data_IF_458313555524
#
_entry.id   IF_458313555524
#
_cell.length_a   1.000
_cell.length_b   1.000
_cell.length_c   1.000
_cell.angle_alpha   90.00
_cell.angle_beta   90.00
_cell.angle_gamma   90.00
#
_symmetry.space_group_name_H-M   'P 1'
#
loop_
_entity.id
_entity.type
_entity.pdbx_description
1 polymer ?
#
# COMPACT_ATOMS: atom_id res chain seq x y z
N UNK A 1 21.25 23.56 -42.47
CA UNK A 1 21.57 22.23 -41.61
C UNK A 1 19.94 21.33 -41.65
N UNK A 2 20.34 19.96 -41.48
CA UNK A 2 19.06 18.91 -41.97
C UNK A 2 18.47 18.64 -40.87
N UNK A 3 17.24 19.03 -40.65
CA UNK A 3 16.51 18.43 -39.81
C UNK A 3 16.26 16.59 -39.80
N UNK A 4 16.76 16.31 -38.98
CA UNK A 4 17.20 14.53 -38.56
C UNK A 4 15.33 14.03 -38.50
N UNK A 5 14.56 13.81 -39.17
CA UNK A 5 13.38 12.73 -38.88
C UNK A 5 13.35 12.31 -37.70
N UNK A 6 13.07 12.47 -36.52
CA UNK A 6 12.88 10.89 -35.87
C UNK A 6 12.06 10.23 -36.30
N UNK A 7 12.49 9.31 -36.35
CA UNK A 7 12.05 7.67 -36.98
C UNK A 7 11.07 7.76 -35.66
N UNK A 8 9.66 7.42 -36.32
CA UNK A 8 8.11 7.20 -35.44
C UNK A 8 8.79 5.80 -34.76
N UNK A 9 8.68 5.59 -33.46
CA UNK A 9 8.69 4.59 -32.94
C UNK A 9 8.18 3.69 -33.50
N UNK A 10 8.22 2.31 -34.06
CA UNK A 10 7.12 1.74 -35.05
C UNK A 10 6.49 0.70 -33.88
N UNK A 11 4.94 0.71 -33.77
CA UNK A 11 4.38 0.47 -32.69
C UNK A 11 4.65 -1.52 -32.64
N UNK A 12 5.17 -1.86 -31.82
CA UNK A 12 5.35 -3.40 -31.58
C UNK A 12 3.80 -4.54 -32.12
N UNK A 13 4.45 -5.50 -32.95
CA UNK A 13 3.27 -6.31 -33.51
C UNK A 13 2.24 -7.31 -32.14
N UNK A 14 1.08 -7.70 -32.62
CA UNK A 14 0.66 -8.16 -30.95
C UNK A 14 1.05 -9.09 -30.97
N UNK A 15 2.09 -10.33 -31.92
CA UNK A 15 3.09 -11.71 -31.50
C UNK A 15 3.86 -10.48 -30.44
N UNK A 16 4.79 -10.11 -31.05
CA UNK A 16 5.74 -9.21 -29.62
C UNK A 16 5.09 -8.87 -28.36
N UNK A 17 3.98 -7.97 -28.36
CA UNK A 17 3.57 -7.72 -27.13
C UNK A 17 3.39 -8.30 -26.39
N UNK A 18 2.98 -9.69 -26.76
CA UNK A 18 1.80 -10.71 -26.21
C UNK A 18 3.52 -11.94 -25.68
N UNK A 19 4.59 -11.59 -26.50
CA UNK A 19 5.73 -12.35 -26.02
C UNK A 19 6.44 -11.74 -24.80
N UNK A 20 6.75 -10.21 -25.08
CA UNK A 20 6.73 -9.27 -23.90
C UNK A 20 6.32 -9.23 -22.59
N UNK A 21 4.92 -9.65 -22.39
CA UNK A 21 3.90 -9.63 -21.52
C UNK A 21 4.27 -11.48 -20.95
N UNK A 22 4.60 -12.25 -21.81
CA UNK A 22 4.95 -13.51 -21.18
C UNK A 22 6.28 -13.30 -20.48
N UNK A 23 6.90 -12.95 -20.78
CA UNK A 23 8.39 -12.67 -20.38
C UNK A 23 8.39 -12.05 -18.91
N UNK A 24 7.32 -10.72 -18.70
CA UNK A 24 7.38 -10.39 -17.47
C UNK A 24 6.90 -10.79 -16.61
N UNK A 25 5.94 -11.57 -17.35
CA UNK A 25 4.86 -12.80 -15.79
C UNK A 25 6.38 -13.76 -15.49
N UNK A 26 6.87 -14.31 -17.02
CA UNK A 26 7.73 -15.43 -16.14
C UNK A 26 9.06 -14.85 -15.47
N UNK A 27 9.47 -13.80 -15.29
CA UNK A 27 10.51 -13.20 -14.20
C UNK A 27 9.81 -12.65 -12.68
N UNK A 28 8.63 -12.47 -12.51
CA UNK A 28 7.96 -11.95 -11.13
C UNK A 28 7.32 -13.27 -10.55
N UNK A 29 6.89 -14.24 -11.43
CA UNK A 29 6.87 -15.54 -10.88
C UNK A 29 7.96 -16.70 -10.43
N UNK A 30 9.17 -15.70 -11.11
CA UNK A 30 10.70 -16.51 -10.92
C UNK A 30 10.60 -15.92 -9.70
N UNK A 31 10.99 -14.50 -9.58
CA UNK A 31 11.44 -14.03 -8.45
C UNK A 31 10.52 -13.96 -7.15
N UNK A 32 9.48 -14.16 -7.03
CA UNK A 32 8.34 -14.35 -6.39
C UNK A 32 8.21 -15.87 -5.76
N UNK A 33 8.48 -16.77 -6.40
CA UNK A 33 8.70 -18.32 -6.45
C UNK A 33 9.98 -18.34 -5.34
N UNK A 34 11.02 -17.92 -5.83
CA UNK A 34 12.24 -17.88 -5.37
C UNK A 34 12.64 -17.24 -4.05
N UNK A 35 11.47 -16.61 -3.22
CA UNK A 35 11.38 -15.71 -2.52
C UNK A 35 10.64 -16.51 -1.61
N UNK A 36 9.66 -17.28 -1.92
CA UNK A 36 8.77 -17.94 -1.17
C UNK A 36 9.33 -19.07 -0.51
N UNK A 37 10.27 -19.98 -1.35
CA UNK A 37 10.99 -21.52 -1.51
C UNK A 37 12.15 -20.88 -0.07
N UNK A 38 12.81 -20.00 -0.26
CA UNK A 38 13.67 -19.07 0.68
C UNK A 38 13.39 -19.29 2.19
N UNK A 39 11.89 -18.55 2.39
CA UNK A 39 11.34 -18.09 3.61
C UNK A 39 10.39 -19.36 4.23
N UNK A 40 9.99 -20.07 3.51
CA UNK A 40 9.79 -21.94 3.78
C UNK A 40 10.79 -22.66 4.49
N UNK A 41 11.97 -22.45 4.53
CA UNK A 41 13.21 -23.07 5.30
C UNK A 41 13.66 -22.13 6.56
N UNK A 42 13.66 -20.43 6.30
CA UNK A 42 14.37 -19.52 6.87
C UNK A 42 14.07 -19.69 8.55
N UNK A 43 14.61 -19.61 9.52
CA UNK A 43 14.31 -19.89 10.63
C UNK A 43 14.22 -18.12 11.38
N UNK A 44 13.69 -17.68 12.39
CA UNK A 44 13.30 -16.18 12.81
C UNK A 44 14.53 -15.59 13.60
N UNK A 45 15.65 -16.60 13.71
CA UNK A 45 16.98 -16.25 14.21
C UNK A 45 17.80 -16.23 13.15
N UNK A 46 17.83 -16.55 11.71
CA UNK A 46 18.57 -16.21 11.04
C UNK A 46 18.22 -14.87 9.82
N UNK A 47 16.77 -14.86 10.23
CA UNK A 47 16.13 -13.29 9.93
C UNK A 47 17.07 -12.48 10.33
N UNK A 48 16.76 -12.27 11.71
CA UNK A 48 17.76 -11.50 12.71
C UNK A 48 19.37 -11.44 12.56
N UNK A 49 19.91 -12.30 11.73
CA UNK A 49 21.26 -12.27 11.66
C UNK A 49 21.50 -11.84 10.48
N UNK A 50 20.39 -12.02 9.45
CA UNK A 50 20.60 -11.75 7.73
C UNK A 50 19.92 -9.96 7.61
N UNK A 51 19.28 -9.41 8.11
CA UNK A 51 18.45 -8.02 8.13
C UNK A 51 18.54 -7.15 9.24
N UNK A 52 18.39 -5.73 8.89
CA UNK A 52 18.89 -5.23 9.93
C UNK A 52 17.48 -4.53 10.85
N UNK A 53 17.76 -4.57 12.53
CA UNK A 53 16.63 -4.13 12.45
C UNK A 53 15.75 -2.90 12.11
N UNK A 54 14.04 -3.43 12.37
CA UNK A 54 13.32 -4.39 13.17
C UNK A 54 12.63 -5.38 12.23
N UNK A 55 12.58 -6.58 13.20
CA UNK A 55 12.55 -7.69 12.44
C UNK A 55 11.14 -8.13 12.83
N UNK A 56 10.54 -7.98 13.82
CA UNK A 56 8.79 -8.37 13.89
C UNK A 56 7.37 -7.96 13.04
N UNK A 57 7.65 -6.61 12.78
CA UNK A 57 6.53 -5.83 12.27
C UNK A 57 5.98 -6.23 10.42
N UNK A 58 4.90 -6.26 10.14
CA UNK A 58 4.74 -5.97 9.03
C UNK A 58 5.30 -5.03 7.62
N UNK A 59 5.96 -3.95 8.23
CA UNK A 59 6.61 -3.15 7.47
C UNK A 59 7.51 -3.68 7.24
N UNK A 60 8.52 -4.53 8.04
CA UNK A 60 9.93 -4.77 7.90
C UNK A 60 10.29 -5.93 8.25
N UNK A 61 9.64 -7.08 8.41
CA UNK A 61 10.05 -8.32 9.02
C UNK A 61 8.90 -9.20 9.18
N UNK A 62 9.16 -10.31 9.82
CA UNK A 62 8.40 -11.62 9.94
C UNK A 62 7.21 -11.52 9.70
N UNK A 63 6.35 -10.57 9.77
CA UNK A 63 4.78 -10.28 9.70
C UNK A 63 4.49 -9.90 8.20
N UNK A 64 5.70 -9.19 7.96
CA UNK A 64 5.91 -9.13 6.09
C UNK A 64 5.92 -10.61 5.58
N UNK A 65 6.52 -11.32 5.73
CA UNK A 65 6.82 -12.45 5.25
C UNK A 65 5.79 -13.04 5.49
N UNK A 66 4.94 -13.66 6.70
CA UNK A 66 3.41 -14.10 7.14
C UNK A 66 2.64 -13.41 5.77
N UNK A 67 2.29 -12.30 5.71
CA UNK A 67 1.53 -11.24 4.61
C UNK A 67 1.65 -11.80 3.13
N UNK A 68 3.10 -12.17 2.86
CA UNK A 68 3.07 -12.52 1.69
C UNK A 68 2.97 -13.87 1.62
N UNK A 69 3.02 -15.22 2.64
CA UNK A 69 2.96 -16.46 2.20
C UNK A 69 1.05 -16.60 2.38
N UNK A 70 0.23 -15.40 3.47
CA UNK A 70 -1.27 -15.63 3.61
C UNK A 70 -1.69 -15.05 1.70
N UNK A 71 -1.02 -14.48 1.29
CA UNK A 71 -1.31 -13.50 0.15
C UNK A 71 -1.47 -14.59 -1.09
N UNK A 72 -0.03 -14.94 -0.90
CA UNK A 72 -0.28 -16.15 -2.11
C UNK A 72 -0.75 -17.34 -2.44
N UNK A 73 -2.19 -17.64 -1.32
CA UNK A 73 -2.81 -18.58 -1.15
C UNK A 73 -2.55 -20.03 -0.80
N UNK A 74 -1.44 -20.22 -1.00
CA UNK A 74 -0.48 -21.67 -0.94
C UNK A 74 0.70 -21.70 0.62
N UNK A 75 0.27 -21.11 1.51
CA UNK A 75 1.35 -20.71 2.70
C UNK A 75 0.80 -20.43 3.91
N UNK A 76 -0.86 -20.53 4.14
CA UNK A 76 -1.28 -20.55 5.24
C UNK A 76 -0.93 -20.97 6.56
N UNK A 77 0.13 -22.41 6.52
CA UNK A 77 0.66 -22.87 7.59
C UNK A 77 1.78 -21.87 7.67
N UNK A 78 2.72 -21.79 6.75
CA UNK A 78 4.00 -20.41 7.07
C UNK A 78 3.68 -19.46 7.65
N UNK A 79 2.90 -19.04 7.43
CA UNK A 79 1.95 -17.48 7.34
C UNK A 79 2.00 -17.66 9.08
N UNK A 80 1.01 -18.56 9.37
CA UNK A 80 1.55 -18.77 10.69
C UNK A 80 2.15 -19.09 11.67
N UNK A 81 2.90 -19.88 11.11
CA UNK A 81 4.49 -20.21 11.86
C UNK A 81 5.14 -18.80 11.76
N UNK A 82 5.21 -18.05 10.54
CA UNK A 82 6.16 -16.62 11.14
C UNK A 82 5.16 -15.50 12.09
N UNK A 83 3.78 -15.58 12.04
CA UNK A 83 3.78 -14.63 13.24
C UNK A 83 3.60 -14.83 14.28
N UNK A 84 3.40 -16.79 14.79
CA UNK A 84 3.98 -16.60 16.22
C UNK A 84 5.24 -16.53 16.32
N UNK A 85 6.41 -16.39 15.40
CA UNK A 85 7.42 -16.37 15.61
C UNK A 85 7.60 -14.59 15.39
N UNK A 86 6.89 -14.29 14.94
CA UNK A 86 6.46 -12.63 15.50
C UNK A 86 6.20 -11.87 16.24
N UNK A 87 5.03 -13.03 17.32
CA UNK A 87 4.79 -13.04 18.39
C UNK A 87 5.83 -12.85 19.35
N UNK A 88 6.51 -14.06 18.74
CA UNK A 88 7.22 -14.42 20.68
C UNK A 88 8.63 -13.53 20.25
N UNK A 89 9.15 -13.19 19.36
CA UNK A 89 10.17 -12.06 19.35
C UNK A 89 9.75 -10.80 19.09
N UNK A 90 8.55 -10.30 19.36
CA UNK A 90 7.96 -9.22 19.59
C UNK A 90 8.28 -8.23 21.13
N UNK A 91 8.79 -8.94 22.23
CA UNK A 91 9.51 -8.58 23.22
C UNK A 91 10.73 -8.49 23.48
N UNK A 92 11.34 -8.61 22.18
CA UNK A 92 13.18 -8.27 22.07
C UNK A 92 13.08 -6.50 21.64
N UNK A 93 13.93 -5.97 22.05
CA UNK A 93 14.60 -4.67 21.58
C UNK A 93 14.36 -4.31 20.09
N UNK A 94 15.13 -5.16 19.34
CA UNK A 94 14.79 -5.22 17.49
C UNK A 94 13.72 -5.32 17.20
N UNK A 95 12.64 -5.88 17.88
CA UNK A 95 11.31 -6.40 17.09
C UNK A 95 11.03 -5.39 16.49
N UNK A 96 10.71 -4.28 16.62
CA UNK A 96 9.87 -2.98 16.28
C UNK A 96 10.88 -1.76 16.28
N UNK A 97 11.79 -1.56 16.89
CA UNK A 97 12.46 -0.63 16.82
C UNK A 97 13.14 -0.44 15.50
N UNK A 98 13.59 0.68 14.70
CA UNK A 98 14.29 1.15 13.41
C UNK A 98 15.14 2.37 14.26
N UNK A 99 16.75 2.01 14.04
CA UNK A 99 17.44 2.73 14.17
C UNK A 99 17.76 4.01 12.86
N UNK A 100 17.00 4.07 12.30
CA UNK A 100 17.10 5.26 11.29
C UNK A 100 15.76 6.20 11.76
N UNK A 101 14.60 6.01 13.28
CA UNK A 101 13.45 6.84 13.23
C UNK A 101 14.45 7.32 14.22
N UNK A 102 14.13 8.84 15.07
CA UNK A 102 14.63 9.61 16.36
C UNK A 102 14.40 8.56 17.54
N UNK A 103 12.69 8.34 17.27
CA UNK A 103 12.08 7.52 18.57
C UNK A 103 11.73 6.11 18.42
N UNK A 104 12.71 5.73 19.73
CA UNK A 104 12.57 4.36 20.26
C UNK A 104 11.55 3.54 19.88
N UNK A 105 10.46 4.13 20.29
CA UNK A 105 8.54 3.09 20.20
C UNK A 105 8.04 4.01 18.83
N UNK A 106 7.81 2.71 18.32
CA UNK A 106 6.81 3.18 17.40
C UNK A 106 5.30 3.01 17.97
N UNK A 107 5.19 4.23 18.50
CA UNK A 107 4.06 4.36 19.81
C UNK A 107 2.79 3.62 18.96
N UNK A 108 1.77 2.91 19.65
CA UNK A 108 0.30 2.41 18.49
C UNK A 108 0.90 2.50 17.32
N UNK A 109 1.41 1.06 16.66
CA UNK A 109 0.97 1.60 15.02
C UNK A 109 0.92 0.45 14.64
N UNK A 110 0.06 0.24 13.57
CA UNK A 110 -0.32 -0.57 12.34
C UNK A 110 0.85 -1.47 11.72
N UNK A 111 1.59 -0.57 11.24
CA UNK A 111 2.35 -1.38 10.45
C UNK A 111 3.90 -1.74 10.80
N UNK A 112 4.20 -0.72 12.08
CA UNK A 112 5.43 -0.72 12.46
C UNK A 112 5.35 -1.50 13.84
N UNK A 113 4.60 -1.91 14.56
CA UNK A 113 4.07 -2.22 15.79
C UNK A 113 3.31 -3.78 15.72
N UNK A 114 3.40 -4.56 17.03
CA UNK A 114 2.62 -5.65 17.37
C UNK A 114 1.43 -6.07 16.81
N UNK A 115 0.64 -4.44 16.73
CA UNK A 115 -0.95 -4.60 15.79
C UNK A 115 -0.97 -5.14 15.14
N UNK A 116 -0.10 -4.91 14.15
CA UNK A 116 -0.18 -5.79 12.82
C UNK A 116 -0.30 -7.33 12.78
N UNK A 117 0.57 -7.58 13.53
CA UNK A 117 0.31 -9.33 14.04
C UNK A 117 -0.45 -9.70 14.11
N UNK A 118 -1.61 -8.95 15.06
CA UNK A 118 -2.90 -9.14 15.70
C UNK A 118 -3.82 -8.82 14.53
N UNK A 119 -3.68 -8.16 13.42
CA UNK A 119 -4.63 -7.79 12.20
C UNK A 119 -4.10 -9.34 11.46
N UNK A 120 -2.76 -9.55 11.37
CA UNK A 120 -2.51 -10.42 10.49
C UNK A 120 -3.52 -12.16 10.66
N UNK A 121 -2.89 -12.11 12.15
CA UNK A 121 -4.12 -13.29 12.98
C UNK A 121 -5.55 -14.16 12.40
N UNK A 122 -5.96 -12.29 12.64
CA UNK A 122 -7.56 -12.14 12.35
C UNK A 122 -8.13 -12.66 11.23
N UNK A 123 -7.33 -11.83 10.23
CA UNK A 123 -7.16 -12.12 9.05
C UNK A 123 -6.87 -13.64 8.41
N UNK A 124 -6.22 -13.91 8.91
CA UNK A 124 -5.73 -15.69 8.28
C UNK A 124 -6.71 -17.10 9.24
N UNK A 125 -6.89 -16.73 10.63
CA UNK A 125 -7.91 -17.45 11.03
C UNK A 125 -9.37 -16.68 11.31
N UNK A 126 -10.00 -16.85 10.89
CA UNK A 126 -11.49 -16.21 11.30
C UNK A 126 -12.02 -17.26 12.45
N UNK A 127 -13.00 -16.21 13.35
CA UNK A 127 -13.55 -16.55 14.44
C UNK A 127 -13.34 -16.92 15.46
N UNK A 128 -11.57 -16.01 16.11
CA UNK A 128 -11.70 -16.15 17.21
C UNK A 128 -11.93 -14.62 17.91
N UNK A 129 -13.07 -14.85 18.77
CA UNK A 129 -13.34 -13.59 19.08
C UNK A 129 -12.51 -13.27 20.09
N UNK A 130 -11.99 -13.72 21.11
CA UNK A 130 -11.59 -13.17 22.24
C UNK A 130 -10.02 -12.27 21.45
N UNK A 131 -9.58 -12.65 20.11
CA UNK A 131 -8.64 -11.82 19.58
C UNK A 131 -9.13 -11.18 18.80
N UNK A 132 -10.37 -11.07 18.47
CA UNK A 132 -10.92 -9.91 17.48
C UNK A 132 -11.46 -8.83 18.94
N UNK A 133 -12.06 -9.10 19.95
CA UNK A 133 -12.21 -8.15 20.75
C UNK A 133 -11.01 -7.47 21.94
N UNK A 134 -9.50 -8.07 21.95
CA UNK A 134 -8.57 -7.45 21.70
C UNK A 134 -8.17 -6.86 20.76
N UNK A 135 -8.03 -6.63 19.90
CA UNK A 135 -7.47 -6.14 18.30
C UNK A 135 -9.04 -4.83 18.88
N UNK A 136 -9.52 -5.06 18.93
CA UNK A 136 -10.93 -3.71 18.73
C UNK A 136 -10.83 -2.86 19.52
N UNK A 137 -10.45 -3.60 20.82
CA UNK A 137 -9.81 -2.88 22.12
C UNK A 137 -8.62 -1.97 22.44
N UNK A 138 -7.50 -2.73 21.35
CA UNK A 138 -6.82 -1.69 20.81
C UNK A 138 -6.84 -0.38 19.71
N UNK A 139 -7.55 -0.49 18.79
CA UNK A 139 -7.84 -0.15 17.67
C UNK A 139 -8.63 1.32 18.36
N UNK A 140 -9.59 1.25 19.94
CA UNK A 140 -10.11 2.20 20.37
C UNK A 140 -8.71 3.26 21.25
N UNK A 141 -7.81 2.43 22.14
CA UNK A 141 -7.05 3.59 22.25
C UNK A 141 -6.13 4.28 21.63
N UNK A 142 -6.17 3.77 20.17
CA UNK A 142 -4.78 4.77 19.16
C UNK A 142 -6.06 6.33 19.14
N UNK A 143 -7.14 6.45 19.44
CA UNK A 143 -8.41 7.53 19.46
C UNK A 143 -6.75 8.80 20.08
N UNK A 144 -7.08 9.86 19.78
CA UNK A 144 -6.04 10.83 20.19
C UNK A 144 -4.83 10.84 19.40
N UNK A 145 -4.40 10.25 18.48
CA UNK A 145 -2.88 9.61 18.35
C UNK A 145 -2.97 10.53 17.27
N UNK A 146 -1.57 10.14 16.56
CA UNK A 146 -1.64 10.61 15.66
C UNK A 146 -2.53 10.77 14.15
N UNK A 147 -2.47 11.46 13.32
CA UNK A 147 -4.01 11.36 12.27
C UNK A 147 -3.94 10.13 11.52
N UNK A 148 -1.94 9.83 10.99
CA UNK A 148 -1.32 9.54 9.60
C UNK A 148 -1.67 7.71 8.95
N UNK A 149 -1.08 7.35 8.22
CA UNK A 149 -1.31 6.18 7.51
C UNK A 149 -0.59 5.25 8.47
N UNK A 150 0.42 5.10 8.62
CA UNK A 150 1.55 4.64 9.21
C UNK A 150 1.95 4.17 10.88
N UNK A 151 1.77 5.37 11.79
CA UNK A 151 1.61 5.59 12.80
C UNK A 151 0.33 5.94 13.67
N UNK A 152 -0.57 6.44 12.78
CA UNK A 152 -1.53 6.47 13.32
C UNK A 152 -3.12 5.54 13.08
N UNK A 153 -4.17 6.87 13.51
CA UNK A 153 -5.42 6.48 13.68
C UNK A 153 -6.13 6.13 12.53
N UNK A 154 -5.53 6.38 11.38
CA UNK A 154 -5.68 6.37 9.61
C UNK A 154 -5.88 4.74 9.80
N UNK A 155 -4.46 4.32 9.87
CA UNK A 155 -4.17 3.30 10.48
C UNK A 155 -5.02 2.40 10.38
N UNK A 156 -5.12 2.20 12.01
CA UNK A 156 -6.10 1.46 12.57
C UNK A 156 -7.53 1.39 11.93
N UNK A 157 -7.95 2.53 11.17
CA UNK A 157 -8.89 3.04 10.19
C UNK A 157 -9.43 1.77 9.07
N UNK A 158 -8.60 2.13 8.28
CA UNK A 158 -7.92 1.46 7.26
C UNK A 158 -7.81 -0.19 7.47
N UNK A 159 -7.38 -0.56 8.70
CA UNK A 159 -7.21 -2.12 9.06
C UNK A 159 -8.24 -2.38 9.23
N UNK A 160 -9.43 -1.70 10.10
CA UNK A 160 -10.89 -2.16 10.32
C UNK A 160 -11.82 -2.21 8.90
N UNK A 161 -11.75 -1.05 8.11
CA UNK A 161 -12.35 -1.56 6.77
C UNK A 161 -11.90 -2.79 5.87
N UNK A 162 -10.40 -3.12 5.94
CA UNK A 162 -9.97 -4.13 5.56
C UNK A 162 -10.53 -5.70 5.99
N UNK A 163 -10.41 -5.25 7.52
CA UNK A 163 -10.53 -6.77 8.00
C UNK A 163 -12.45 -7.02 8.28
N UNK A 164 -13.59 -5.47 8.19
CA UNK A 164 -14.90 -5.91 7.95
C UNK A 164 -14.99 -5.71 6.33
N UNK A 165 -14.20 -5.95 5.51
CA UNK A 165 -14.19 -6.33 4.35
C UNK A 165 -14.64 -7.80 3.74
N UNK A 166 -14.09 -8.38 4.63
CA UNK A 166 -13.60 -9.79 4.73
C UNK A 166 -14.51 -10.35 6.15
N UNK A 167 -14.61 -10.21 6.80
CA UNK A 167 -15.63 -10.76 8.04
C UNK A 167 -17.29 -10.58 8.36
N UNK A 168 -17.42 -9.36 7.94
CA UNK A 168 -18.41 -8.77 8.10
C UNK A 168 -19.04 -8.50 9.27
N UNK A 169 -18.01 -8.44 10.10
CA UNK A 169 -18.58 -8.38 11.81
C UNK A 169 -19.00 -7.08 12.49
N UNK A 170 -20.27 -7.06 12.45
CA UNK A 170 -20.69 -5.45 12.90
C UNK A 170 -19.64 -4.69 13.68
N UNK A 171 -19.27 -5.82 14.74
CA UNK A 171 -18.13 -5.03 16.00
C UNK A 171 -17.06 -4.07 15.45
N UNK A 172 -16.51 -4.65 14.38
CA UNK A 172 -15.62 -3.50 13.30
C UNK A 172 -15.60 -2.63 12.88
N UNK A 173 -16.98 -2.28 12.06
CA UNK A 173 -17.86 -1.50 11.64
C UNK A 173 -17.82 -0.39 12.53
N UNK A 174 -18.35 -0.62 14.08
CA UNK A 174 -18.66 0.66 15.44
C UNK A 174 -17.88 0.60 15.36
N UNK A 175 -16.11 0.03 15.79
CA UNK A 175 -14.80 0.85 16.27
C UNK A 175 -14.85 1.54 14.58
N UNK A 176 -14.48 0.98 13.91
CA UNK A 176 -14.30 1.93 12.72
C UNK A 176 -15.02 3.41 12.10
N UNK A 177 -16.49 3.21 12.85
CA UNK A 177 -17.24 4.51 13.61
C UNK A 177 -16.50 5.50 14.09
N UNK A 178 -15.93 4.83 15.75
CA UNK A 178 -15.54 5.44 16.48
C UNK A 178 -14.10 6.22 16.00
N UNK A 179 -13.33 5.57 15.44
CA UNK A 179 -12.09 6.32 14.82
C UNK A 179 -12.05 7.11 13.46
N UNK A 180 -12.50 6.78 12.63
CA UNK A 180 -13.56 8.05 11.75
C UNK A 180 -14.14 9.43 12.33
N UNK A 181 -14.94 9.03 13.16
CA UNK A 181 -15.52 10.60 13.76
C UNK A 181 -14.17 11.11 14.45
N UNK A 182 -13.53 10.24 15.28
CA UNK A 182 -12.46 11.12 15.58
C UNK A 182 -11.38 11.43 15.14
N UNK A 183 -11.10 11.22 13.63
CA UNK A 183 -10.42 11.97 13.07
C UNK A 183 -11.24 12.87 12.62
N UNK A 184 -12.29 13.26 12.15
CA UNK A 184 -13.21 14.04 11.55
C UNK A 184 -13.61 15.67 12.47
N UNK A 185 -13.48 14.62 13.74
CA UNK A 185 -13.37 16.33 15.10
C UNK A 185 -12.24 16.82 14.90
N UNK A 186 -11.31 16.51 14.29
CA UNK A 186 -9.81 17.02 14.62
C UNK A 186 -9.05 17.19 13.34
N UNK A 187 -9.84 17.19 12.46
CA UNK A 187 -9.51 17.76 10.76
C UNK A 187 -9.48 19.19 11.03
N UNK A 188 -10.48 19.61 12.06
CA UNK A 188 -10.55 21.50 11.85
C UNK A 188 -9.73 21.78 12.43
N UNK A 189 -9.94 23.37 12.73
CA UNK A 189 -9.21 24.26 13.34
C UNK A 189 -7.53 24.94 12.99
N UNK A 190 -6.64 25.41 13.70
CA UNK A 190 -5.37 25.98 13.44
C UNK A 190 -4.47 24.66 13.48
N UNK A 191 -4.73 23.80 14.20
CA UNK A 191 -3.70 22.31 14.75
C UNK A 191 -4.23 21.28 13.87
N UNK A 192 -5.32 21.45 12.97
CA UNK A 192 -6.16 20.06 12.23
C UNK A 192 -5.23 19.51 11.27
N UNK A 193 -5.23 18.07 11.22
CA UNK A 193 -4.63 17.57 10.44
C UNK A 193 -4.66 17.43 8.79
N UNK A 194 -6.16 18.42 8.84
CA UNK A 194 -6.48 18.70 7.78
C UNK A 194 -5.67 20.14 6.73
N UNK A 195 -4.56 20.58 7.82
CA UNK A 195 -3.86 21.68 7.49
C UNK A 195 -2.77 20.83 7.57
N UNK A 196 -2.20 20.19 8.17
CA UNK A 196 -0.77 19.68 8.26
C UNK A 196 -0.16 19.56 7.01
N UNK A 197 1.50 20.40 7.14
CA UNK A 197 1.98 20.28 5.89
C UNK A 197 2.80 19.25 5.40
N UNK A 198 2.20 18.25 5.29
CA UNK A 198 2.97 17.08 4.40
C UNK A 198 1.63 16.07 4.41
N UNK A 199 1.38 16.19 3.08
CA UNK A 199 0.75 15.97 2.18
C UNK A 199 0.02 14.23 1.68
N UNK A 200 1.60 13.76 1.42
CA UNK A 200 2.08 12.55 1.27
C UNK A 200 0.84 11.30 1.76
N UNK A 201 0.86 10.16 1.47
CA UNK A 201 -0.02 9.30 1.85
C UNK A 201 0.45 8.63 2.56
N UNK A 202 1.66 8.35 3.16
CA UNK A 202 2.00 7.10 4.27
C UNK A 202 1.94 8.12 5.48
N UNK A 203 2.62 9.53 5.88
CA UNK A 203 2.28 10.11 6.49
C UNK A 203 2.32 11.34 6.46
N UNK A 204 0.85 11.62 5.93
CA UNK A 204 0.05 13.01 5.26
C UNK A 204 -1.27 12.73 5.12
N UNK A 205 -1.61 13.73 4.46
CA UNK A 205 -3.85 14.34 4.45
C UNK A 205 -4.08 13.43 3.66
N UNK A 206 -3.35 12.54 2.57
CA UNK A 206 -3.33 11.62 1.28
C UNK A 206 -3.91 10.39 2.11
N UNK A 207 -3.30 9.76 2.69
CA UNK A 207 -3.96 8.06 3.45
C UNK A 207 -4.56 8.76 4.89
N UNK A 208 -5.30 9.81 5.00
CA UNK A 208 -6.17 10.19 6.26
C UNK A 208 -7.37 9.91 5.16
N UNK A 209 -7.10 10.81 4.60
CA UNK A 209 -8.78 11.00 3.70
C UNK A 209 -8.63 9.72 2.76
N UNK A 210 -7.69 9.13 2.57
CA UNK A 210 -7.82 7.35 1.75
C UNK A 210 -8.91 6.53 2.70
N UNK A 211 -8.15 6.69 3.84
CA UNK A 211 -9.21 6.11 5.19
C UNK A 211 -10.32 6.40 5.31
N UNK A 212 -10.41 7.39 5.63
CA UNK A 212 -11.95 8.14 5.45
C UNK A 212 -12.99 7.46 4.28
N UNK A 213 -12.06 7.97 3.12
CA UNK A 213 -13.14 7.50 2.08
C UNK A 213 -13.54 5.92 1.89
N UNK A 214 -12.33 4.97 2.51
CA UNK A 214 -12.51 3.50 2.54
C UNK A 214 -13.96 3.47 3.57
N UNK A 215 -13.80 4.13 4.60
CA UNK A 215 -14.53 3.88 5.50
C UNK A 215 -16.02 4.43 5.07
N UNK A 216 -16.35 5.27 4.84
CA UNK A 216 -17.58 5.68 4.53
C UNK A 216 -18.24 4.71 2.93
N UNK A 217 -17.24 3.84 1.95
CA UNK A 217 -17.62 3.31 1.08
C UNK A 217 -18.01 1.95 1.59
N UNK A 218 -17.14 1.52 2.93
CA UNK A 218 -17.44 -0.23 3.03
C UNK A 218 -18.98 0.53 4.12
N UNK A 219 -19.59 1.39 4.72
CA UNK A 219 -19.99 1.55 5.62
C UNK A 219 -21.34 1.95 5.03
N UNK A 220 -21.72 1.91 3.67
CA UNK A 220 -22.54 2.59 2.81
C UNK A 220 -23.17 4.44 3.48
N UNK A 221 -22.16 4.62 3.91
CA UNK A 221 -22.44 6.40 4.25
C UNK A 221 -22.53 6.86 4.10
N UNK A 222 -23.26 7.77 3.71
CA UNK A 222 -22.63 9.75 2.73
C UNK A 222 -21.17 10.21 3.68
N UNK A 223 -20.91 10.58 2.56
CA UNK A 223 -19.51 11.41 3.36
C UNK A 223 -19.78 12.83 3.52
N UNK A 224 -18.86 13.29 4.90
CA UNK A 224 -19.41 14.53 5.32
C UNK A 224 -19.41 15.18 4.26
N UNK A 225 -19.86 16.93 4.17
CA UNK A 225 -19.39 17.92 3.04
C UNK A 225 -18.19 18.27 3.64
N UNK A 226 -17.66 18.39 4.51
CA UNK A 226 -16.74 19.00 5.16
C UNK A 226 -15.05 17.88 4.75
N UNK A 227 -15.09 16.81 3.96
CA UNK A 227 -14.10 16.07 3.54
C UNK A 227 -14.00 16.36 1.89
N UNK A 228 -15.27 16.81 1.70
CA UNK A 228 -14.79 16.98 -0.04
C UNK A 228 -14.38 18.53 -0.04
N UNK A 229 -13.87 19.71 0.97
CA UNK A 229 -13.39 21.06 1.17
C UNK A 229 -11.74 20.63 1.60
N UNK A 230 -11.90 19.37 2.26
CA UNK A 230 -10.39 18.74 2.46
C UNK A 230 -9.73 18.03 1.42
N UNK A 231 -10.39 17.14 0.76
CA UNK A 231 -10.06 16.97 -0.75
C UNK A 231 -9.38 18.09 -1.52
N UNK A 232 -10.39 19.36 -1.51
CA UNK A 232 -9.87 20.36 -2.51
C UNK A 232 -8.91 21.13 -2.29
N UNK A 233 -8.41 21.57 -0.59
CA UNK A 233 -7.60 22.00 -0.13
C UNK A 233 -6.37 21.02 -0.39
N UNK A 234 -6.11 19.72 -0.22
CA UNK A 234 -5.31 18.76 -0.29
C UNK A 234 -4.49 18.68 -2.01
N UNK A 235 -5.66 19.39 -3.09
CA UNK A 235 -5.53 19.29 -4.41
C UNK A 235 -4.86 20.48 -4.67
N UNK A 236 -5.28 21.52 -3.91
CA UNK A 236 -4.39 22.93 -4.17
C UNK A 236 -3.36 23.47 -3.68
N UNK A 237 -2.96 22.81 -2.69
CA UNK A 237 -1.47 22.22 -2.23
C UNK A 237 -0.75 21.58 -3.15
N UNK A 238 -1.34 20.67 -3.43
CA UNK A 238 -0.46 19.55 -4.56
C UNK A 238 0.14 20.47 -5.79
N UNK A 239 -1.13 21.38 -6.31
CA UNK A 239 -0.81 22.09 -7.41
C UNK A 239 -0.06 23.01 -7.23
N UNK A 240 -0.11 23.91 -5.82
CA UNK A 240 1.46 24.44 -5.41
C UNK A 240 2.61 24.12 -5.16
N UNK A 241 2.44 22.78 -4.92
CA UNK A 241 3.53 21.73 -5.41
C UNK A 241 4.41 22.13 -6.01
N UNK A 242 3.82 22.39 -7.69
CA UNK A 242 4.26 22.26 -8.82
C UNK A 242 4.30 20.75 -9.03
N UNK A 243 3.03 19.89 -8.86
CA UNK A 243 2.42 18.79 -9.61
C UNK A 243 3.05 19.16 -11.50
N UNK A 244 3.29 17.55 -11.99
CA UNK A 244 3.12 18.20 -13.35
C UNK A 244 1.88 18.65 -13.96
N UNK A 245 2.09 19.41 -14.19
CA UNK A 245 1.26 20.42 -15.58
C UNK A 245 1.25 19.34 -16.96
N UNK A 246 0.04 19.29 -17.33
CA UNK A 246 -0.01 18.65 -18.20
C UNK A 246 0.77 18.80 -19.56
N UNK A 247 1.52 19.48 -19.47
CA UNK A 247 2.81 20.08 -20.39
C UNK A 247 3.94 19.39 -19.81
N UNK A 248 3.78 18.11 -19.06
CA UNK A 248 5.06 17.62 -19.14
C UNK A 248 6.44 18.41 -17.73
N UNK A 249 6.16 19.18 -17.37
CA UNK A 249 7.11 19.69 -16.59
C UNK A 249 7.53 18.34 -15.73
N UNK A 250 8.75 18.62 -15.34
CA UNK A 250 9.13 17.80 -13.71
C UNK A 250 8.06 18.20 -12.44
N UNK A 251 8.10 17.05 -11.52
CA UNK A 251 6.77 16.92 -10.33
C UNK A 251 8.56 17.94 -9.42
N UNK A 252 7.97 18.92 -8.62
CA UNK A 252 8.78 19.65 -7.94
C UNK A 252 9.87 18.21 -7.00
N UNK A 253 10.89 19.20 -6.38
CA UNK A 253 11.81 18.32 -5.82
C UNK A 253 10.99 17.73 -4.47
N UNK A 254 10.05 18.30 -4.17
CA UNK A 254 9.38 18.00 -2.90
C UNK A 254 8.25 16.91 -2.98
N UNK A 255 7.65 16.78 -4.03
CA UNK A 255 6.62 15.68 -4.52
C UNK A 255 7.43 14.61 -5.15
N UNK A 256 7.89 13.39 -4.62
CA UNK A 256 8.64 12.13 -5.15
C UNK A 256 7.19 11.49 -6.01
N UNK A 257 7.84 10.43 -6.91
CA UNK A 257 6.53 9.01 -7.52
C UNK A 257 6.43 8.18 -6.79
N UNK A 258 6.97 8.41 -5.24
CA UNK A 258 6.61 7.23 -4.07
C UNK A 258 5.21 7.31 -4.04
N UNK A 259 4.71 5.81 -3.06
CA UNK A 259 3.95 5.50 -2.58
C UNK A 259 3.32 6.35 -1.32
N UNK A 260 4.62 6.65 -0.50
CA UNK A 260 4.57 7.14 0.74
C UNK A 260 4.53 8.41 1.03
N UNK A 261 5.40 9.15 -0.26
CA UNK A 261 4.88 10.78 0.02
C UNK A 261 4.94 11.42 -1.71
N UNK A 262 4.19 10.30 -2.43
CA UNK A 262 4.22 11.34 -4.43
C UNK A 262 3.11 10.87 -4.81
N UNK A 263 3.46 10.77 -6.32
CA UNK A 263 1.97 10.43 -7.29
C UNK A 263 1.58 9.23 -6.93
N UNK A 264 2.67 8.32 -6.70
CA UNK A 264 1.51 6.55 -6.28
C UNK A 264 0.73 7.14 -5.28
N UNK A 265 0.88 7.76 -4.41
CA UNK A 265 -0.17 7.63 -3.15
C UNK A 265 -1.02 8.41 -3.54
N UNK A 266 -1.16 9.39 -4.18
CA UNK A 266 -2.16 10.51 -4.61
C UNK A 266 -3.28 9.91 -6.13
N UNK A 267 -2.14 9.09 -6.77
CA UNK A 267 -3.36 7.94 -7.49
C UNK A 267 -4.33 7.23 -6.66
N UNK A 268 -3.81 6.38 -5.73
CA UNK A 268 -5.05 6.21 -5.05
C UNK A 268 -6.06 6.55 -4.08
N UNK A 269 -5.53 8.09 -3.44
CA UNK A 269 -6.17 8.63 -3.16
C UNK A 269 -7.55 9.00 -4.01
N UNK A 270 -7.16 9.54 -5.12
CA UNK A 270 -7.85 10.17 -6.46
C UNK A 270 -8.63 9.41 -6.84
N UNK A 271 -7.87 8.30 -6.90
CA UNK A 271 -8.84 6.51 -7.74
C UNK A 271 -10.38 6.23 -6.66
N UNK A 272 -10.31 6.32 -5.31
CA UNK A 272 -10.85 5.96 -4.07
C UNK A 272 -11.86 7.20 -4.40
N UNK A 273 -11.70 8.71 -3.90
CA UNK A 273 -12.28 9.66 -4.25
C UNK A 273 -13.54 9.82 -5.85
N UNK A 274 -12.84 8.61 -6.72
CA UNK A 274 -14.18 9.31 -8.08
C UNK A 274 -14.78 7.92 -7.97
N UNK A 275 -14.11 6.68 -7.32
CA UNK A 275 -14.98 5.88 -7.03
C UNK A 275 -16.22 5.55 -5.55
N UNK A 276 -16.06 6.45 -5.02
CA UNK A 276 -17.48 6.93 -3.98
C UNK A 276 -17.86 8.35 -4.97
N UNK A 277 -17.40 9.06 -5.49
CA UNK A 277 -18.46 10.43 -6.12
C UNK A 277 -18.63 10.34 -7.48
N UNK A 278 -18.15 9.76 -8.30
CA UNK A 278 -17.92 9.76 -9.76
C UNK A 278 -17.60 10.96 -10.39
N UNK A 279 -17.38 12.16 -9.33
CA UNK A 279 -16.76 13.06 -10.38
C UNK A 279 -15.24 12.90 -10.86
N UNK A 280 -15.79 13.43 -11.85
CA UNK A 280 -14.94 13.39 -12.99
C UNK A 280 -14.05 14.48 -13.00
N UNK A 281 -13.57 14.95 -11.82
CA UNK A 281 -12.19 16.15 -11.49
C UNK A 281 -11.20 14.83 -10.76
N UNK A 282 -11.99 13.91 -10.12
CA UNK A 282 -10.77 13.34 -9.20
C UNK A 282 -10.14 12.14 -10.37
N UNK A 283 -11.10 11.71 -11.45
CA UNK A 283 -10.45 10.82 -12.45
C UNK A 283 -9.54 11.71 -13.52
N UNK A 284 -9.95 13.34 -13.76
CA UNK A 284 -8.44 13.97 -14.27
C UNK A 284 -7.31 13.87 -13.26
N UNK A 285 -7.65 14.11 -11.56
CA UNK A 285 -6.39 14.38 -10.80
C UNK A 285 -5.69 12.92 -10.74
N UNK A 286 -6.26 11.63 -10.83
CA UNK A 286 -5.54 10.49 -10.89
C UNK A 286 -5.18 10.22 -11.94
N UNK A 287 -5.50 10.41 -13.10
CA UNK A 287 -4.99 10.48 -14.84
C UNK A 287 -3.16 11.30 -14.50
N UNK A 288 -3.52 12.26 -14.32
CA UNK A 288 -2.21 13.43 -14.50
C UNK A 288 -1.81 13.22 -13.33
N UNK A 289 -1.80 12.64 -12.17
CA UNK A 289 -0.65 11.98 -11.01
C UNK A 289 -0.35 10.82 -12.13
N UNK A 290 -0.96 9.67 -12.34
CA UNK A 290 -0.95 8.14 -13.21
C UNK A 290 0.61 8.69 -14.36
N UNK A 291 -0.09 9.59 -14.96
CA UNK A 291 0.94 9.60 -16.20
C UNK A 291 2.26 10.39 -15.64
N UNK A 292 2.74 11.00 -14.57
CA UNK A 292 3.93 11.37 -14.14
C UNK A 292 4.52 10.12 -13.59
N UNK A 293 3.72 8.91 -13.27
CA UNK A 293 4.61 7.26 -13.18
C UNK A 293 5.43 7.11 -13.95
N UNK A 294 5.12 7.16 -15.44
CA UNK A 294 5.65 6.62 -16.65
C UNK A 294 7.15 6.98 -16.97
N UNK A 295 7.08 8.09 -16.30
CA UNK A 295 8.36 8.66 -16.72
C UNK A 295 9.55 8.04 -16.27
N UNK A 296 10.55 6.98 -17.02
CA UNK A 296 11.55 6.10 -16.34
C UNK A 296 12.57 7.23 -15.21
N UNK A 297 12.85 6.34 -13.93
CA UNK A 297 13.76 6.93 -13.46
C UNK A 297 14.61 6.23 -13.31
N UNK A 298 16.06 6.16 -14.07
CA UNK A 298 17.01 5.01 -13.71
C UNK A 298 17.24 4.78 -11.99
N UNK A 299 17.28 3.29 -11.68
CA UNK A 299 17.70 3.50 -10.53
C UNK A 299 16.90 3.44 -9.34
N UNK A 300 15.51 3.81 -9.80
CA UNK A 300 14.55 3.17 -8.92
C UNK A 300 14.14 1.87 -8.10
N UNK A 301 13.81 1.92 -6.55
CA UNK A 301 13.83 0.36 -6.11
C UNK A 301 12.80 -0.11 -6.55
N UNK A 302 12.85 -1.09 -6.17
CA UNK A 302 11.91 -2.20 -6.47
C UNK A 302 10.26 -2.69 -5.61
N UNK A 303 11.13 -1.70 -4.58
CA UNK A 303 9.54 -1.89 -3.50
C UNK A 303 8.46 -1.24 -3.36
N UNK A 304 7.66 -1.40 -2.70
CA UNK A 304 6.23 -0.72 -2.32
C UNK A 304 6.35 0.45 -2.31
N UNK A 305 6.95 1.20 -1.07
CA UNK A 305 6.94 2.10 -0.59
C UNK A 305 7.42 3.51 -1.76
N UNK A 306 9.02 3.06 -2.31
CA UNK A 306 9.25 4.28 -3.01
C UNK A 306 9.79 4.45 -4.18
N UNK A 307 9.62 2.48 -4.51
CA UNK A 307 9.95 1.83 -6.22
C UNK A 307 8.44 1.99 -7.12
N UNK A 308 9.09 1.15 -7.74
CA UNK A 308 8.03 0.36 -8.95
C UNK A 308 7.30 -0.39 -8.70
N UNK A 309 7.44 -1.12 -7.66
CA UNK A 309 6.34 -1.68 -7.37
C UNK A 309 5.29 -0.98 -6.71
N UNK A 310 5.01 -0.12 -5.70
CA UNK A 310 4.16 0.78 -5.07
C UNK A 310 3.57 1.70 -6.63
N UNK A 311 4.29 1.53 -7.19
CA UNK A 311 3.92 2.57 -8.63
C UNK A 311 3.06 2.12 -9.39
N UNK A 312 3.40 0.34 -9.82
CA UNK A 312 2.73 -0.85 -10.23
C UNK A 312 1.59 -0.83 -9.87
N UNK A 313 1.22 -0.82 -8.78
CA UNK A 313 -0.04 -0.61 -7.88
C UNK A 313 -1.04 0.53 -7.97
N UNK A 314 -0.27 1.66 -8.27
CA UNK A 314 -1.15 2.58 -8.31
C UNK A 314 -2.00 2.88 -9.80
N UNK A 315 -1.18 2.38 -11.33
CA UNK A 315 -1.34 1.75 -12.20
C UNK A 315 -2.68 1.17 -12.48
N UNK A 316 -2.27 -0.03 -11.17
CA UNK A 316 -3.66 -1.07 -11.43
C UNK A 316 -4.82 -0.51 -10.51
N UNK A 317 -4.72 0.88 -9.62
CA UNK A 317 -5.48 1.21 -9.47
C UNK A 317 -6.23 2.60 -10.56
N UNK A 318 -5.51 2.87 -11.45
CA UNK A 318 -6.03 3.46 -12.66
C UNK A 318 -6.97 2.47 -13.44
N UNK A 319 -6.55 1.30 -13.62
CA UNK A 319 -6.93 0.35 -14.72
C UNK A 319 -8.28 -0.02 -14.16
N UNK A 320 -7.98 -0.15 -12.34
CA UNK A 320 -9.73 -0.21 -11.89
C UNK A 320 -11.03 0.32 -12.30
N UNK A 321 -10.46 2.09 -12.09
CA UNK A 321 -11.49 3.32 -12.68
C UNK A 321 -11.38 3.74 -14.26
N UNK A 322 -10.96 3.15 -15.10
CA UNK A 322 -10.58 3.29 -16.17
C UNK A 322 -10.12 2.24 -17.37
N UNK A 323 -10.75 1.03 -17.63
CA UNK A 323 -9.89 -0.07 -18.02
C UNK A 323 -9.83 0.01 -19.30
N UNK A 324 -9.52 -0.91 -20.27
CA UNK A 324 -8.77 -0.40 -21.51
C UNK A 324 -8.31 0.91 -21.88
N UNK A 325 -7.67 1.51 -20.84
CA UNK A 325 -6.73 2.39 -21.45
C UNK A 325 -5.16 2.09 -21.49
N UNK A 326 -4.73 0.58 -21.00
CA UNK A 326 -3.67 0.15 -21.29
C UNK A 326 -2.55 0.05 -20.21
N UNK A 327 -3.65 0.65 -18.85
CA UNK A 327 -2.77 0.91 -17.38
C UNK A 327 -2.63 -0.39 -16.59
N UNK A 328 -2.99 -1.82 -17.15
CA UNK A 328 -2.83 -3.12 -16.59
C UNK A 328 -1.24 -3.29 -17.52
N UNK A 329 -1.16 -2.97 -18.70
CA UNK A 329 -0.06 -3.30 -19.21
C UNK A 329 1.37 -2.37 -18.86
N UNK A 330 0.99 -1.21 -18.78
CA UNK A 330 2.26 -0.10 -17.82
C UNK A 330 2.54 -1.07 -16.34
N UNK A 331 0.92 -1.19 -15.84
CA UNK A 331 1.66 -1.42 -14.07
C UNK A 331 2.18 -3.08 -14.71
N UNK A 332 2.38 -4.31 -15.31
CA UNK A 332 3.06 -5.07 -15.71
C UNK A 332 4.12 -5.10 -15.96
N UNK A 333 4.50 -4.22 -16.90
CA UNK A 333 5.98 -3.84 -17.54
C UNK A 333 6.36 -3.40 -16.28
N UNK A 334 5.81 -1.98 -15.31
CA UNK A 334 6.95 -2.19 -13.87
C UNK A 334 7.11 -2.68 -12.92
N UNK A 335 6.34 -3.31 -12.75
CA UNK A 335 6.51 -4.49 -11.69
C UNK A 335 7.60 -5.67 -12.11
N UNK A 336 7.88 -6.00 -13.56
CA UNK A 336 8.99 -6.55 -14.05
C UNK A 336 10.23 -6.08 -13.75
N UNK A 337 10.41 -4.03 -13.89
CA UNK A 337 11.07 -3.49 -13.63
C UNK A 337 11.48 -3.71 -11.98
N UNK A 338 10.55 -3.95 -11.51
CA UNK A 338 10.41 -3.80 -10.20
C UNK A 338 11.55 -5.10 -9.40
N UNK A 339 10.81 -6.35 -10.23
CA UNK A 339 11.77 -7.39 -9.59
C UNK A 339 12.95 -7.32 -9.79
N UNK A 340 13.36 -7.23 -11.27
CA UNK A 340 15.05 -6.78 -11.71
C UNK A 340 15.58 -5.94 -11.21
N UNK A 341 14.83 -4.92 -10.31
CA UNK A 341 15.59 -3.65 -9.69
C UNK A 341 15.92 -4.15 -7.93
N UNK A 342 15.13 -5.70 -7.58
CA UNK A 342 15.01 -6.10 -6.60
C UNK A 342 16.47 -7.43 -6.61
N UNK A 343 16.95 -7.68 -7.61
CA UNK A 343 17.24 -8.35 -8.09
C UNK A 343 18.81 -8.07 -8.15
N UNK A 344 18.77 -6.98 -8.33
CA UNK A 344 20.33 -6.01 -8.26
C UNK A 344 20.43 -5.38 -7.14
N UNK A 345 19.60 -5.07 -6.12
CA UNK A 345 19.59 -4.67 -5.06
C UNK A 345 18.47 -4.60 -3.96
N UNK A 346 18.23 -5.37 -2.94
CA UNK A 346 16.99 -4.86 -1.82
C UNK A 346 17.79 -3.89 -0.99
N UNK A 347 17.04 -3.24 -0.38
CA UNK A 347 17.31 -2.65 0.66
C UNK A 347 17.89 -3.60 1.47
N UNK A 348 17.86 -2.76 3.55
CA UNK A 348 18.19 -3.24 4.41
C UNK A 348 17.18 -4.25 4.94
N UNK A 349 15.96 -3.96 4.17
CA UNK A 349 14.88 -4.90 4.63
C UNK A 349 14.09 -5.70 4.03
N UNK A 350 15.11 -6.92 3.28
CA UNK A 350 14.55 -7.96 1.80
C UNK A 350 13.58 -8.21 2.78
N UNK A 351 12.78 -8.68 3.66
CA UNK A 351 11.54 -9.60 4.68
C UNK A 351 10.54 -7.98 4.89
N UNK A 352 10.39 -7.15 4.37
CA UNK A 352 9.38 -6.28 4.80
C UNK A 352 8.56 -6.14 3.90
N UNK A 353 7.31 -5.79 3.89
CA UNK A 353 6.04 -5.39 3.08
C UNK A 353 6.15 -4.44 2.15
N UNK A 354 6.58 -3.64 2.36
CA UNK A 354 6.86 -2.27 1.90
C UNK A 354 8.14 -1.99 1.89
N UNK A 355 8.88 -2.68 2.00
CA UNK A 355 10.36 -2.01 1.68
C UNK A 355 11.39 -3.47 0.77
N UNK A 356 10.66 -4.95 0.96
CA UNK A 356 11.05 -6.23 0.15
C UNK A 356 9.87 -6.66 -0.49
N UNK A 357 10.49 -8.33 -0.46
CA UNK A 357 10.00 -8.72 -1.41
C UNK A 357 8.74 -8.91 -1.31
N UNK A 358 8.32 -9.37 0.23
CA UNK A 358 6.97 -9.63 0.01
C UNK A 358 6.15 -8.69 -0.14
N UNK A 359 6.33 -7.63 -1.12
CA UNK A 359 5.60 -6.72 -1.56
C UNK A 359 5.08 -7.26 -3.37
N UNK A 360 6.68 -7.47 -3.20
CA UNK A 360 6.79 -8.36 -5.10
C UNK A 360 5.50 -9.27 -5.11
N UNK A 361 5.95 -10.71 -4.17
CA UNK A 361 4.90 -11.43 -3.72
C UNK A 361 3.54 -11.18 -4.34
N UNK A 362 3.39 -10.11 -3.29
CA UNK A 362 1.45 -9.46 -3.55
C UNK A 362 1.69 -9.03 -4.67
N UNK A 363 2.06 -8.44 -5.54
CA UNK A 363 2.16 -7.50 -6.90
C UNK A 363 1.63 -8.40 -7.41
N UNK A 364 3.00 -9.55 -7.71
CA UNK A 364 3.14 -11.12 -8.41
C UNK A 364 1.25 -11.47 -8.62
N UNK A 365 0.97 -11.83 -7.24
CA UNK A 365 -0.23 -12.33 -7.44
C UNK A 365 -1.29 -12.10 -7.84
N UNK A 366 -1.18 -10.48 -7.42
CA UNK A 366 -2.60 -9.77 -7.70
C UNK A 366 -2.00 -9.88 -9.78
N UNK A 367 -1.43 -9.26 -9.91
CA UNK A 367 -1.30 -9.03 -11.56
C UNK A 367 -1.57 -10.44 -12.52
N UNK A 368 -1.30 -11.89 -11.55
CA UNK A 368 -1.77 -13.05 -12.05
C UNK A 368 -3.50 -13.82 -11.88
N UNK A 369 -4.16 -13.11 -10.47
CA UNK A 369 -4.95 -14.25 -10.42
C UNK A 369 -6.30 -13.32 -10.14
N UNK A 370 -5.71 -12.01 -10.20
CA UNK A 370 -7.15 -11.23 -10.12
C UNK A 370 -7.54 -10.51 -11.09
N UNK A 371 -8.87 -10.60 -11.48
CA UNK A 371 -9.88 -9.41 -11.87
C UNK A 371 -9.16 -7.81 -11.55
N UNK A 372 -9.07 -6.98 -12.38
CA UNK A 372 -8.79 -5.75 -11.76
C UNK A 372 -9.46 -4.63 -10.87
N UNK A 373 -11.10 -5.22 -10.97
CA UNK A 373 -11.53 -4.53 -9.84
C UNK A 373 -11.25 -5.38 -8.71
N UNK A 374 -10.58 -6.19 -8.42
CA UNK A 374 -10.41 -7.14 -7.01
C UNK A 374 -9.25 -6.66 -6.48
N UNK A 375 -8.00 -5.75 -7.21
CA UNK A 375 -6.68 -5.96 -6.85
C UNK A 375 -6.67 -4.46 -5.75
N UNK A 376 -5.85 -4.41 -4.83
CA UNK A 376 -5.42 -3.15 -4.61
C UNK A 376 -4.40 -2.99 -3.67
N UNK A 377 -3.49 -2.32 -2.69
CA UNK A 377 -2.42 -2.18 -2.30
C UNK A 377 -2.20 -2.68 -0.87
N UNK A 378 -1.27 -4.37 -1.04
CA UNK A 378 -1.86 -4.97 0.14
C UNK A 378 -1.97 -4.24 1.72
N UNK A 379 -2.79 -4.23 2.41
CA UNK A 379 -3.28 -3.69 3.76
C UNK A 379 -3.49 -2.59 3.79
N UNK A 380 -3.80 -1.66 2.69
CA UNK A 380 -4.34 -0.40 3.17
C UNK A 380 -5.33 -0.23 1.91
N UNK A 381 -5.08 -0.60 0.53
CA UNK A 381 -6.33 -0.58 -0.80
C UNK A 381 -6.77 -1.96 -0.90
N UNK A 382 -8.01 -2.17 -1.57
CA UNK A 382 -8.43 -3.25 -2.04
C UNK A 382 -9.64 -3.76 -1.24
N UNK A 383 -10.77 -4.70 -2.15
CA UNK A 383 -11.15 -6.23 -1.83
C UNK A 383 -10.27 -6.97 -2.08
N UNK A 384 -9.76 -7.53 -0.54
CA UNK A 384 -9.14 -8.60 -0.27
C UNK A 384 -10.31 -9.42 -0.75
N UNK A 385 -10.58 -9.95 -1.82
CA UNK A 385 -11.28 -11.09 -1.89
C UNK A 385 -11.25 -12.27 -1.05
N UNK A 386 -12.18 -12.66 0.15
CA UNK A 386 -12.03 -13.98 0.35
C UNK A 386 -11.49 -15.12 -0.53
N UNK A 387 -10.31 -15.52 -0.57
CA UNK A 387 -10.06 -16.82 -0.98
C UNK A 387 -11.33 -18.32 -0.51
N UNK A 388 -12.02 -18.11 -1.57
CA UNK A 388 -13.53 -19.76 -0.97
C UNK A 388 -12.27 -20.46 -0.29
N UNK A 389 -11.87 -20.80 0.84
CA UNK A 389 -11.30 -22.28 0.82
C UNK A 389 -12.25 -22.90 0.67
N UNK A 390 -12.22 -23.67 -0.31
CA UNK A 390 -12.83 -25.01 -0.45
C UNK A 390 -12.74 -26.40 0.38
#
# INVERSE_FOLDING_TARGET
MPVTKRAAARVPSPRAEKSAKDAWFAELHQVSRAYLRQTRALSYRELCANQDAPWASIAFGAAGIAAAHWRSGRGVEIAQRWLTEAARGSRTRGAFWNPNFENESAGPSLYYGADGIQLLRLLARRGDDRALRAFLARCRRCRGGPSELLQGVAGYLTALVVLYRISREPRVLEVADELAHDLLERAGGRRGWARAPKVGFAHGRAGTLHALLGWSLVGGRELPAELFGHLARLADDVEAMGAPSSSGGPWSKTLERSWCNGAAGLVLLWTRAYEHTSDAKYLRRARDAARSLLTYTTGAPGDLCCGLGGRAYALLAMDRIAPGRGWFDRALAMASGAAAAMLEGCGPWPNGLFKGYPGLVCLTRDLSEAPTDRIGFPLVDGPYSATRAS
#
